data_IF_285009839476
#
_entry.id   IF_285009839476
#
_cell.length_a   1.000
_cell.length_b   1.000
_cell.length_c   1.000
_cell.angle_alpha   90.00
_cell.angle_beta   90.00
_cell.angle_gamma   90.00
#
_symmetry.space_group_name_H-M   'P 1'
#
loop_
_entity.id
_entity.type
_entity.pdbx_description
1 polymer ?
#
# COMPACT_ATOMS: atom_id res chain seq x y z
N UNK A 1 25.50 -5.74 12.14
CA UNK A 1 25.51 -4.81 11.46
C UNK A 1 26.41 -3.31 11.71
N UNK A 2 27.00 -3.05 10.57
CA UNK A 2 28.19 -2.07 10.80
C UNK A 2 27.88 -0.65 9.97
N UNK A 3 26.75 -0.67 9.56
CA UNK A 3 26.39 0.93 8.73
C UNK A 3 25.84 1.90 9.78
N UNK A 4 26.78 3.00 9.47
CA UNK A 4 26.66 4.01 10.23
C UNK A 4 25.87 5.52 9.54
N UNK A 5 25.63 6.73 9.97
CA UNK A 5 25.69 7.50 9.24
C UNK A 5 26.64 8.49 8.06
N UNK A 6 27.56 8.26 8.00
CA UNK A 6 28.23 8.21 7.11
C UNK A 6 28.25 7.59 5.94
N UNK A 7 27.47 6.54 5.82
CA UNK A 7 27.48 5.66 5.01
C UNK A 7 25.76 6.29 4.12
N UNK A 8 25.09 7.03 4.57
CA UNK A 8 24.13 7.82 3.80
C UNK A 8 24.34 7.93 2.20
N UNK A 9 25.43 9.31 2.03
CA UNK A 9 25.57 9.33 0.81
C UNK A 9 25.92 8.10 -0.33
N UNK A 10 26.42 7.25 0.21
CA UNK A 10 26.64 5.22 -0.74
C UNK A 10 25.73 5.21 -0.91
N UNK A 11 24.19 5.23 -0.08
CA UNK A 11 22.96 4.50 -0.08
C UNK A 11 22.44 4.91 -1.70
N UNK A 12 22.60 6.49 -1.97
CA UNK A 12 21.93 6.72 -3.40
C UNK A 12 23.12 7.10 -4.33
N UNK A 13 24.75 6.48 -3.83
CA UNK A 13 25.10 6.24 -5.34
C UNK A 13 25.53 4.27 -5.73
N UNK A 14 24.99 3.57 -4.67
CA UNK A 14 25.43 2.42 -4.85
C UNK A 14 23.81 1.84 -5.32
N UNK A 15 24.20 0.81 -6.24
CA UNK A 15 23.23 -0.32 -6.46
C UNK A 15 23.56 -0.93 -5.88
N UNK A 16 23.35 -1.61 -4.67
CA UNK A 16 23.56 -2.68 -4.10
C UNK A 16 23.17 -3.85 -4.46
N UNK A 17 24.08 -5.18 -4.72
CA UNK A 17 24.02 -6.08 -5.53
C UNK A 17 23.11 -7.11 -4.76
N UNK A 18 23.32 -6.70 -3.51
CA UNK A 18 22.42 -7.98 -2.59
C UNK A 18 20.74 -7.39 -2.69
N UNK A 19 20.38 -6.74 -3.28
CA UNK A 19 19.04 -6.10 -3.17
C UNK A 19 18.16 -5.82 -4.37
N UNK A 20 17.33 -6.29 -4.72
CA UNK A 20 15.95 -6.37 -5.31
C UNK A 20 15.81 -4.91 -5.87
N UNK A 21 15.71 -4.23 -5.22
CA UNK A 21 15.44 -2.54 -5.10
C UNK A 21 15.77 -1.37 -4.31
N UNK A 22 15.99 -0.55 -5.79
CA UNK A 22 17.11 1.03 -5.19
C UNK A 22 15.98 1.73 -4.77
N UNK A 23 15.97 1.82 -2.78
CA UNK A 23 15.22 2.30 -2.36
C UNK A 23 16.06 3.57 -1.37
N UNK A 24 17.02 4.32 -1.75
CA UNK A 24 17.88 4.51 -0.55
C UNK A 24 17.58 5.48 0.53
N UNK A 25 16.09 6.29 0.19
CA UNK A 25 15.49 7.13 0.93
C UNK A 25 14.68 6.66 1.84
N UNK A 26 13.67 5.68 1.66
CA UNK A 26 13.27 4.97 2.59
C UNK A 26 13.34 3.46 3.18
N UNK A 27 14.40 2.90 2.65
CA UNK A 27 14.70 1.31 2.48
C UNK A 27 15.62 1.42 3.74
N UNK A 28 16.84 2.09 3.07
CA UNK A 28 18.24 3.07 3.95
C UNK A 28 18.80 3.44 4.44
N UNK A 29 18.22 4.99 4.39
CA UNK A 29 18.57 5.98 5.26
C UNK A 29 17.40 6.13 6.49
N UNK A 30 15.86 6.02 5.92
CA UNK A 30 14.86 5.99 6.96
C UNK A 30 15.51 4.92 7.94
N UNK A 31 15.24 3.51 7.40
CA UNK A 31 15.70 2.66 8.91
C UNK A 31 16.58 2.92 9.37
N UNK A 32 17.88 3.13 9.20
CA UNK A 32 19.28 3.26 9.58
C UNK A 32 18.88 4.29 10.60
N UNK A 33 18.36 5.72 10.72
CA UNK A 33 17.91 6.42 11.25
C UNK A 33 17.06 6.06 12.49
N UNK A 34 16.50 5.16 12.01
CA UNK A 34 15.01 4.96 13.26
C UNK A 34 16.08 3.95 13.94
N UNK A 35 16.42 2.92 13.43
CA UNK A 35 16.97 2.11 14.45
C UNK A 35 18.08 2.58 14.75
N UNK A 36 19.44 3.55 14.75
CA UNK A 36 20.53 4.19 15.54
C UNK A 36 19.11 4.72 16.85
N UNK A 37 18.37 5.12 16.59
CA UNK A 37 17.68 6.18 17.70
C UNK A 37 16.98 5.69 18.40
N UNK A 38 16.01 4.37 17.96
CA UNK A 38 15.32 3.98 18.31
C UNK A 38 15.45 2.27 18.56
N UNK A 39 16.88 1.93 18.10
CA UNK A 39 16.87 0.19 18.16
C UNK A 39 15.45 -0.47 17.40
N UNK A 40 15.18 -1.25 18.18
CA UNK A 40 14.06 -2.58 17.86
C UNK A 40 12.92 -2.10 18.17
N UNK A 41 12.51 -0.46 18.90
CA UNK A 41 11.39 -0.27 19.20
C UNK A 41 10.67 0.03 18.41
N UNK A 42 8.91 -0.76 18.36
CA UNK A 42 8.52 -0.75 17.29
C UNK A 42 7.58 0.46 17.12
N UNK A 43 7.02 1.32 18.60
CA UNK A 43 6.56 2.33 18.41
C UNK A 43 6.65 3.75 17.80
N UNK A 44 7.83 4.11 17.84
CA UNK A 44 8.81 5.22 17.07
C UNK A 44 8.53 5.19 15.80
N UNK A 45 8.76 4.12 15.13
CA UNK A 45 8.08 3.32 14.08
C UNK A 45 6.58 3.54 13.40
N UNK A 46 5.93 3.71 14.20
CA UNK A 46 4.40 3.76 13.76
C UNK A 46 4.29 4.65 14.29
N UNK A 47 4.63 5.69 14.98
CA UNK A 47 4.27 7.22 15.50
C UNK A 47 5.00 7.81 14.00
N UNK A 48 5.77 7.57 13.29
CA UNK A 48 6.24 8.32 11.92
C UNK A 48 5.51 7.74 11.20
N UNK A 49 5.04 6.52 10.56
CA UNK A 49 4.12 6.14 9.62
C UNK A 49 2.70 7.26 9.78
N UNK A 50 2.34 6.90 10.94
CA UNK A 50 0.93 7.43 11.26
C UNK A 50 1.63 9.39 10.52
N UNK A 51 2.38 10.50 11.75
CA UNK A 51 2.43 11.10 11.15
C UNK A 51 2.65 11.67 9.41
N UNK A 52 3.37 10.51 8.43
CA UNK A 52 2.98 10.59 7.19
C UNK A 52 1.57 10.57 7.08
N UNK A 53 0.87 9.35 7.28
CA UNK A 53 -0.76 9.57 7.08
C UNK A 53 -1.26 10.93 6.94
N UNK A 54 -1.10 11.95 8.10
CA UNK A 54 -1.61 12.66 8.80
C UNK A 54 -1.44 13.47 7.60
N UNK A 55 0.03 13.91 7.38
CA UNK A 55 0.21 14.71 6.55
C UNK A 55 0.00 14.71 5.28
N UNK A 56 -0.01 13.28 4.47
CA UNK A 56 -0.61 12.90 3.23
C UNK A 56 -2.30 13.32 3.39
N UNK A 57 -2.84 13.47 4.16
CA UNK A 57 -4.38 13.43 4.14
C UNK A 57 -4.40 15.03 3.92
N UNK A 58 -3.51 16.12 5.27
CA UNK A 58 -3.81 17.56 4.58
C UNK A 58 -2.55 17.67 2.91
N UNK A 59 -2.40 17.07 3.12
CA UNK A 59 -1.83 17.46 1.50
C UNK A 59 -2.61 17.21 0.26
N UNK A 60 -3.99 15.87 0.36
CA UNK A 60 -4.44 16.04 -0.21
C UNK A 60 -5.99 17.45 -0.04
N UNK A 61 -6.09 17.80 1.35
CA UNK A 61 -7.30 18.97 1.29
C UNK A 61 -6.55 19.59 0.75
N UNK A 62 -5.12 20.11 0.72
CA UNK A 62 -4.48 20.75 -0.63
C UNK A 62 -4.78 21.35 -1.81
N UNK A 63 -3.90 19.57 -2.39
CA UNK A 63 -4.34 19.31 -3.33
C UNK A 63 -5.62 19.82 -4.13
N UNK A 64 -6.71 19.23 -3.58
CA UNK A 64 -8.00 19.39 -4.03
C UNK A 64 -8.26 20.76 -3.93
N UNK A 65 -7.61 22.01 -2.82
CA UNK A 65 -8.02 23.30 -2.64
C UNK A 65 -7.59 24.02 -3.88
N UNK A 66 -6.18 23.34 -4.52
CA UNK A 66 -5.71 24.05 -5.89
C UNK A 66 -6.45 23.89 -7.23
N UNK A 67 -7.06 22.49 -7.50
CA UNK A 67 -7.95 22.05 -8.54
C UNK A 67 -9.27 22.48 -8.44
N UNK A 68 -10.04 22.36 -7.40
CA UNK A 68 -11.39 22.84 -7.51
C UNK A 68 -11.70 23.87 -6.96
N UNK A 69 -10.59 24.24 -5.72
CA UNK A 69 -11.00 26.18 -5.54
C UNK A 69 -12.13 25.85 -4.66
N UNK A 70 -12.33 24.95 -3.91
CA UNK A 70 -13.44 25.39 -2.73
C UNK A 70 -12.88 24.16 -1.41
N UNK A 71 -13.23 24.89 -0.39
CA UNK A 71 -12.62 24.43 0.55
C UNK A 71 -13.42 23.02 1.15
N UNK A 72 -14.83 23.37 0.92
CA UNK A 72 -15.29 22.28 1.84
C UNK A 72 -15.56 21.05 0.80
N UNK A 73 -15.04 21.05 -0.51
CA UNK A 73 -15.04 20.05 -1.69
C UNK A 73 -13.53 19.42 -1.06
N UNK A 74 -12.69 20.33 -0.79
CA UNK A 74 -11.36 19.83 -0.82
C UNK A 74 -11.47 18.96 1.00
N UNK A 75 -12.15 19.64 2.30
CA UNK A 75 -12.58 19.04 3.49
C UNK A 75 -13.31 17.61 3.66
N UNK A 76 -13.73 17.69 2.19
CA UNK A 76 -14.56 15.94 2.02
C UNK A 76 -13.23 15.42 1.29
N UNK A 77 -12.34 15.75 0.50
CA UNK A 77 -11.39 14.53 0.15
C UNK A 77 -10.90 14.00 0.85
N UNK A 78 -10.41 15.34 1.72
CA UNK A 78 -9.32 14.85 2.80
C UNK A 78 -9.92 13.70 3.97
N UNK A 79 -11.37 14.00 4.44
CA UNK A 79 -11.84 13.02 4.86
C UNK A 79 -12.22 12.03 4.48
N UNK A 80 -12.66 11.99 3.25
CA UNK A 80 -12.44 10.08 2.44
C UNK A 80 -11.70 9.72 2.56
N UNK A 81 -10.32 10.25 2.05
CA UNK A 81 -8.82 9.50 2.45
C UNK A 81 -8.71 9.27 3.24
N UNK A 82 -8.72 10.18 4.55
CA UNK A 82 -8.22 9.76 5.99
C UNK A 82 -9.14 8.79 6.62
N UNK A 83 -10.58 8.35 6.33
CA UNK A 83 -11.34 7.57 6.55
C UNK A 83 -10.85 6.07 6.00
N UNK A 84 -10.39 6.00 4.84
CA UNK A 84 -9.96 4.70 4.28
C UNK A 84 -9.27 3.79 4.57
N UNK A 85 -10.11 2.46 5.53
CA UNK A 85 -9.33 1.73 5.70
C UNK A 85 -7.43 1.14 4.80
N UNK A 86 -7.26 1.53 3.78
CA UNK A 86 -5.49 1.76 3.36
C UNK A 86 -4.85 1.72 4.91
N UNK A 87 -5.13 2.82 5.13
CA UNK A 87 -4.55 3.10 6.05
C UNK A 87 -4.28 1.87 7.38
N UNK A 88 -4.79 0.79 7.67
CA UNK A 88 -4.92 0.05 8.41
C UNK A 88 -3.44 -1.04 8.01
N UNK A 89 -3.63 -1.26 7.06
CA UNK A 89 -2.65 -1.63 5.98
C UNK A 89 -0.86 -1.14 6.25
N UNK A 90 -1.17 0.19 6.28
CA UNK A 90 0.05 0.89 6.00
C UNK A 90 0.74 1.15 7.91
N UNK A 91 -0.35 0.99 8.50
CA UNK A 91 0.16 0.55 9.85
C UNK A 91 0.61 -0.89 10.33
N UNK A 92 0.08 -1.87 9.89
CA UNK A 92 0.23 -2.89 10.42
C UNK A 92 1.46 -3.11 9.60
N UNK A 93 2.25 -2.56 8.44
CA UNK A 93 2.88 -3.16 7.65
C UNK A 93 4.15 -2.23 7.85
N UNK A 94 5.22 -2.30 8.78
CA UNK A 94 5.65 -0.75 8.70
C UNK A 94 6.95 -0.76 7.85
N UNK A 95 7.23 -1.63 6.78
CA UNK A 95 8.13 -1.45 6.08
C UNK A 95 7.15 -0.76 5.00
N UNK A 96 5.74 -0.52 4.77
CA UNK A 96 5.04 0.51 3.63
C UNK A 96 5.34 2.22 3.95
N UNK A 97 6.16 2.43 5.25
CA UNK A 97 7.16 3.98 4.92
C UNK A 97 7.36 4.33 3.64
N UNK A 98 7.43 3.34 2.79
CA UNK A 98 8.72 3.67 1.19
C UNK A 98 7.32 4.06 0.33
N UNK A 99 5.79 3.65 0.60
CA UNK A 99 4.67 3.91 -0.13
C UNK A 99 4.05 5.39 0.34
N UNK A 100 4.38 5.18 1.89
CA UNK A 100 3.63 6.66 2.51
C UNK A 100 4.67 7.81 2.07
N UNK A 101 5.74 8.04 2.23
CA UNK A 101 7.27 8.84 1.44
C UNK A 101 6.80 8.80 0.55
N UNK A 102 7.06 8.21 -0.49
CA UNK A 102 6.51 8.34 -2.32
C UNK A 102 5.41 9.04 -2.17
N UNK A 103 4.29 8.58 -1.61
CA UNK A 103 3.30 9.44 -1.55
C UNK A 103 3.49 11.13 -1.33
N UNK A 104 3.86 11.08 -0.25
CA UNK A 104 4.15 12.35 0.24
C UNK A 104 5.34 13.53 -0.18
N UNK A 105 5.79 12.61 -0.93
CA UNK A 105 6.91 13.40 -1.81
C UNK A 105 6.18 13.51 -3.60
N UNK A 106 5.50 12.98 -3.68
CA UNK A 106 4.76 13.05 -5.00
C UNK A 106 3.66 14.27 -5.06
N UNK A 107 3.16 14.30 -3.65
CA UNK A 107 1.75 14.69 -3.28
C UNK A 107 2.69 16.34 -3.39
N UNK A 108 3.91 16.69 -3.00
CA UNK A 108 4.60 18.31 -2.81
C UNK A 108 4.88 18.43 -4.06
N UNK A 109 5.59 17.30 -4.93
CA UNK A 109 6.23 18.09 -6.08
C UNK A 109 4.83 18.13 -6.88
N UNK A 110 3.34 17.29 -6.92
CA UNK A 110 2.48 18.06 -7.77
C UNK A 110 2.12 19.52 -7.13
N UNK A 111 2.00 19.77 -5.96
CA UNK A 111 1.31 21.36 -5.49
C UNK A 111 2.74 22.10 -5.63
N UNK A 112 3.90 22.06 -5.65
CA UNK A 112 4.84 22.86 -6.23
C UNK A 112 4.66 23.15 -7.41
N UNK A 113 4.51 21.99 -8.46
CA UNK A 113 4.75 21.71 -10.03
C UNK A 113 3.40 23.41 -10.34
N UNK A 114 2.41 22.62 -9.69
CA UNK A 114 0.96 23.78 -9.78
C UNK A 114 1.04 25.31 -9.32
N UNK A 115 1.76 25.29 -7.88
CA UNK A 115 2.01 26.98 -7.94
C UNK A 115 3.36 27.41 -8.66
N UNK A 116 4.52 26.35 -9.24
CA UNK A 116 5.16 27.28 -10.27
C UNK A 116 4.24 27.48 -11.55
N UNK A 117 3.33 26.89 -12.10
CA UNK A 117 2.70 27.42 -12.95
C UNK A 117 1.46 28.13 -13.22
N UNK A 118 0.97 28.42 -11.95
CA UNK A 118 -0.29 29.15 -11.84
C UNK A 118 0.64 30.83 -11.07
N UNK A 119 1.36 30.59 -10.21
CA UNK A 119 1.90 32.02 -10.22
C UNK A 119 3.12 31.90 -10.49
N UNK A 120 3.62 32.05 -11.80
CA UNK A 120 4.73 32.15 -12.96
C UNK A 120 6.23 32.04 -12.32
N UNK A 121 5.79 32.19 -11.01
CA UNK A 121 7.57 32.01 -10.27
C UNK A 121 8.32 30.35 -10.26
N UNK A 122 9.45 30.94 -10.83
CA UNK A 122 10.62 29.84 -11.20
C UNK A 122 10.91 29.24 -9.82
N UNK A 123 10.69 29.54 -8.52
CA UNK A 123 11.13 29.28 -7.27
C UNK A 123 10.61 27.74 -6.96
N UNK A 124 9.33 27.30 -7.57
CA UNK A 124 8.20 26.37 -7.28
C UNK A 124 8.72 25.14 -7.83
N UNK A 125 9.56 25.33 -9.45
CA UNK A 125 9.98 24.69 -9.82
C UNK A 125 11.16 23.23 -9.36
N UNK A 126 12.60 24.28 -8.84
CA UNK A 126 13.02 23.12 -8.30
C UNK A 126 12.78 22.04 -7.15
N UNK A 127 11.94 22.68 -5.93
CA UNK A 127 11.63 22.24 -5.28
C UNK A 127 10.29 21.40 -5.64
N UNK A 128 9.65 21.25 -6.57
CA UNK A 128 8.82 20.26 -7.18
C UNK A 128 9.74 18.81 -7.93
N UNK A 129 10.85 19.38 -8.51
CA UNK A 129 11.82 18.35 -9.38
C UNK A 129 12.48 17.70 -8.08
N UNK A 130 12.90 18.34 -7.01
CA UNK A 130 13.80 17.73 -5.51
C UNK A 130 13.08 17.00 -5.03
N UNK A 131 11.20 17.34 -4.81
CA UNK A 131 10.48 16.37 -4.25
C UNK A 131 9.87 14.77 -5.27
N UNK A 132 10.33 15.00 -6.60
CA UNK A 132 10.09 13.97 -7.41
C UNK A 132 10.97 12.94 -7.44
N UNK A 133 12.06 13.73 -7.33
CA UNK A 133 13.23 12.81 -6.97
C UNK A 133 13.38 11.91 -5.29
N UNK A 134 13.16 12.77 -4.10
CA UNK A 134 12.83 12.27 -3.22
C UNK A 134 11.55 10.64 -3.31
N UNK A 135 10.65 11.49 -4.14
CA UNK A 135 9.62 10.47 -4.16
C UNK A 135 10.72 9.11 -5.08
N UNK A 136 11.23 9.39 -6.35
CA UNK A 136 11.74 8.07 -6.70
C UNK A 136 12.69 6.99 -5.86
N UNK A 137 13.48 8.17 -5.00
CA UNK A 137 14.51 7.38 -3.54
C UNK A 137 13.40 6.49 -2.65
N UNK A 138 12.22 7.04 -2.62
CA UNK A 138 11.35 6.51 -1.71
C UNK A 138 10.95 4.58 -2.56
N UNK A 139 10.01 4.99 -3.35
CA UNK A 139 9.57 3.76 -3.95
C UNK A 139 9.49 4.30 -5.37
N UNK A 140 9.69 2.93 -5.88
CA UNK A 140 9.57 3.10 -7.73
C UNK A 140 8.28 3.57 -8.36
N UNK A 141 7.49 3.51 -7.35
CA UNK A 141 5.54 4.00 -7.94
C UNK A 141 5.42 5.34 -8.69
N UNK A 142 6.55 6.44 -7.58
CA UNK A 142 6.88 7.71 -8.30
C UNK A 142 6.96 7.87 -9.64
N UNK A 143 7.11 6.95 -10.28
CA UNK A 143 6.97 6.62 -11.55
C UNK A 143 5.96 7.46 -12.50
N UNK A 144 5.46 7.33 -12.39
CA UNK A 144 3.78 7.95 -12.52
C UNK A 144 3.47 9.08 -12.59
N UNK A 145 4.39 9.43 -11.55
CA UNK A 145 4.40 11.17 -11.14
C UNK A 145 4.32 12.33 -12.47
N UNK A 146 5.20 12.04 -13.35
CA UNK A 146 5.11 12.69 -14.51
C UNK A 146 3.73 12.82 -15.57
N UNK A 147 3.32 11.42 -15.79
CA UNK A 147 2.00 11.75 -16.47
C UNK A 147 0.81 11.88 -15.65
N UNK A 148 0.84 11.85 -14.20
CA UNK A 148 0.11 12.79 -13.32
C UNK A 148 -0.14 14.57 -13.46
N UNK A 149 1.01 14.70 -13.60
CA UNK A 149 1.47 16.07 -14.16
C UNK A 149 0.53 16.69 -15.48
N UNK A 150 0.99 15.51 -16.26
CA UNK A 150 0.24 16.08 -17.96
C UNK A 150 -1.26 16.27 -18.18
N UNK A 151 -2.10 14.93 -17.20
CA UNK A 151 -3.38 15.09 -16.92
C UNK A 151 -3.95 16.42 -15.67
N UNK A 152 -3.36 17.30 -15.14
CA UNK A 152 -3.47 18.11 -14.48
C UNK A 152 -2.80 19.17 -15.03
N UNK A 153 -1.86 19.54 -16.35
CA UNK A 153 -1.53 20.48 -17.34
C UNK A 153 -2.99 20.28 -18.46
N UNK A 154 -2.89 19.43 -18.72
CA UNK A 154 -4.57 19.24 -19.67
C UNK A 154 -5.96 19.63 -18.89
N UNK A 155 -6.36 19.89 -18.04
CA UNK A 155 -7.54 20.11 -16.89
C UNK A 155 -6.93 21.87 -16.80
N UNK A 156 -5.73 22.08 -16.92
CA UNK A 156 -5.93 23.54 -16.02
C UNK A 156 -5.37 24.37 -17.21
N UNK A 157 -5.37 23.89 -18.54
CA UNK A 157 -5.65 24.71 -19.72
C UNK A 157 -6.48 25.68 -19.62
N UNK A 158 -5.93 27.14 -20.71
CA UNK A 158 -6.95 28.02 -20.56
C UNK A 158 -8.12 27.47 -21.90
N UNK A 159 -9.01 28.14 -21.82
CA UNK A 159 -10.13 27.69 -22.63
C UNK A 159 -9.30 28.38 -24.07
N UNK A 160 -9.54 27.56 -25.31
CA UNK A 160 -8.57 28.07 -26.61
C UNK A 160 -6.94 27.65 -27.02
N UNK A 161 -6.30 27.27 -25.98
CA UNK A 161 -5.02 26.71 -25.89
C UNK A 161 -5.07 25.78 -26.34
N UNK A 162 -4.14 25.39 -27.41
CA UNK A 162 -4.11 23.61 -28.12
C UNK A 162 -4.11 22.73 -27.45
N UNK A 163 -4.40 21.43 -27.38
CA UNK A 163 -4.16 20.24 -27.01
C UNK A 163 -2.37 20.17 -26.62
N UNK A 164 -1.95 20.16 -27.87
CA UNK A 164 -0.71 19.86 -28.01
C UNK A 164 0.20 21.08 -28.29
N UNK A 165 0.27 21.89 -27.26
CA UNK A 165 1.01 23.46 -27.20
C UNK A 165 2.35 22.45 -26.80
N UNK A 166 3.84 22.30 -27.43
CA UNK A 166 4.70 22.41 -26.64
C UNK A 166 5.11 22.93 -25.49
N UNK A 167 5.03 24.22 -25.06
CA UNK A 167 5.14 24.93 -24.14
C UNK A 167 4.41 24.86 -22.84
N UNK A 168 3.51 24.05 -23.15
CA UNK A 168 2.86 23.72 -21.96
C UNK A 168 3.35 22.16 -21.16
N UNK A 169 3.99 21.82 -21.87
CA UNK A 169 5.07 20.60 -21.52
C UNK A 169 6.19 20.49 -21.87
N UNK A 170 7.09 21.71 -22.82
CA UNK A 170 8.30 21.61 -21.95
C UNK A 170 8.90 22.29 -20.76
N UNK A 171 8.16 22.43 -19.39
CA UNK A 171 8.92 22.51 -18.15
C UNK A 171 8.60 20.73 -17.70
N UNK A 172 7.85 19.69 -18.31
CA UNK A 172 8.07 18.51 -17.52
C UNK A 172 9.00 18.00 -18.13
N UNK A 173 9.85 18.00 -19.26
CA UNK A 173 10.95 17.51 -19.59
C UNK A 173 11.95 17.06 -18.51
N UNK A 174 12.82 17.53 -17.68
CA UNK A 174 13.55 17.41 -16.57
C UNK A 174 12.50 16.39 -15.77
N UNK A 175 11.58 16.36 -15.65
CA UNK A 175 10.63 15.32 -14.95
C UNK A 175 10.79 13.98 -15.79
N UNK A 176 10.79 13.68 -16.66
CA UNK A 176 10.64 13.01 -18.00
C UNK A 176 12.06 12.17 -17.76
N UNK A 177 12.83 12.90 -18.01
CA UNK A 177 13.69 12.59 -17.99
C UNK A 177 14.85 11.84 -16.50
N UNK A 178 14.43 12.20 -15.81
CA UNK A 178 14.52 11.86 -14.37
C UNK A 178 13.75 10.08 -14.46
N UNK A 179 12.72 10.20 -14.51
CA UNK A 179 11.76 8.78 -14.80
C UNK A 179 12.68 8.12 -15.80
N UNK A 180 12.76 8.73 -16.52
CA UNK A 180 13.50 7.35 -17.80
C UNK A 180 14.73 7.09 -17.25
N UNK A 181 15.53 7.84 -16.70
CA UNK A 181 16.91 7.43 -16.20
C UNK A 181 16.75 6.82 -15.09
N UNK A 182 15.75 6.67 -13.70
CA UNK A 182 15.63 5.93 -12.81
C UNK A 182 15.32 4.58 -13.69
N UNK A 183 14.63 4.38 -14.85
CA UNK A 183 14.04 3.51 -15.10
C UNK A 183 14.91 3.07 -15.64
N UNK A 184 15.61 2.97 -16.54
CA UNK A 184 16.43 2.77 -17.40
C UNK A 184 18.10 2.06 -16.29
N UNK A 185 18.66 3.05 -15.15
CA UNK A 185 19.00 2.73 -14.33
C UNK A 185 18.73 1.15 -13.61
N UNK A 186 17.52 1.22 -13.57
CA UNK A 186 17.12 0.03 -12.81
C UNK A 186 16.87 -1.07 -13.70
N UNK A 187 16.51 -0.88 -14.97
CA UNK A 187 16.40 -1.90 -15.79
C UNK A 187 17.52 -2.79 -16.08
N UNK A 188 18.48 -1.83 -16.45
CA UNK A 188 20.02 -2.65 -16.92
C UNK A 188 20.60 -3.40 -15.78
N UNK A 189 20.17 -3.31 -14.57
CA UNK A 189 20.90 -3.78 -13.21
C UNK A 189 20.26 -4.54 -12.40
N UNK A 190 18.64 -4.90 -12.53
CA UNK A 190 17.82 -5.69 -12.52
C UNK A 190 17.21 -6.51 -13.36
N UNK A 191 17.51 -8.11 -12.85
CA UNK A 191 17.13 -8.91 -13.74
C UNK A 191 15.73 -8.81 -13.63
N UNK A 192 14.57 -9.63 -14.70
CA UNK A 192 13.14 -9.70 -14.08
C UNK A 192 13.38 -10.86 -13.42
N UNK A 193 12.34 -11.16 -12.26
CA UNK A 193 12.02 -12.02 -11.37
C UNK A 193 11.59 -13.62 -12.12
N UNK A 194 11.71 -14.70 -11.75
CA UNK A 194 11.43 -15.64 -12.17
C UNK A 194 10.13 -16.19 -12.16
N UNK A 195 9.83 -15.87 -10.75
CA UNK A 195 8.34 -16.40 -10.39
C UNK A 195 7.06 -15.92 -11.00
N UNK A 196 6.17 -16.65 -11.35
CA UNK A 196 5.45 -16.50 -12.02
C UNK A 196 4.45 -15.56 -11.65
N UNK A 197 4.20 -15.04 -10.18
CA UNK A 197 3.69 -14.43 -9.75
C UNK A 197 3.96 -13.00 -10.03
N UNK A 198 5.13 -12.76 -10.25
CA UNK A 198 5.72 -11.48 -11.33
C UNK A 198 5.89 -11.25 -12.42
N UNK A 199 5.46 -11.82 -12.87
CA UNK A 199 5.17 -12.10 -14.35
C UNK A 199 3.75 -11.24 -15.11
N UNK A 200 4.49 -10.24 -15.67
CA UNK A 200 3.27 -9.19 -16.33
C UNK A 200 2.05 -10.16 -17.32
N UNK A 201 0.73 -9.98 -17.23
CA UNK A 201 -0.23 -10.74 -17.95
C UNK A 201 -0.76 -8.82 -18.78
N UNK A 202 -0.39 -9.18 -20.41
CA UNK A 202 -1.29 -7.62 -20.66
C UNK A 202 -2.74 -8.21 -21.50
N UNK A 203 -3.44 -8.94 -20.53
CA UNK A 203 -4.84 -9.59 -21.08
C UNK A 203 -5.91 -8.31 -20.96
N UNK A 204 -6.59 -8.01 -21.49
CA UNK A 204 -7.61 -7.15 -21.36
C UNK A 204 -8.08 -7.40 -19.63
N UNK A 205 -8.81 -8.50 -19.70
CA UNK A 205 -9.41 -9.24 -18.61
C UNK A 205 -8.58 -9.28 -17.69
N UNK A 206 -7.08 -9.48 -17.67
CA UNK A 206 -6.08 -9.14 -16.26
C UNK A 206 -6.41 -7.54 -15.62
N UNK A 207 -6.35 -7.00 -16.87
CA UNK A 207 -6.14 -5.61 -16.24
C UNK A 207 -7.86 -4.91 -15.33
N UNK A 208 -8.64 -5.31 -16.26
CA UNK A 208 -9.79 -5.19 -15.73
C UNK A 208 -9.93 -6.08 -14.59
N UNK A 209 -9.73 -6.99 -14.27
CA UNK A 209 -9.96 -7.93 -13.10
C UNK A 209 -8.83 -7.40 -11.60
N UNK A 210 -7.41 -6.69 -12.40
CA UNK A 210 -7.05 -6.07 -11.44
C UNK A 210 -7.39 -4.33 -11.09
N UNK A 211 -7.49 -3.92 -11.94
CA UNK A 211 -8.62 -2.31 -11.92
C UNK A 211 -10.23 -2.63 -10.85
N UNK A 212 -11.01 -3.12 -11.03
CA UNK A 212 -11.98 -3.63 -10.71
C UNK A 212 -11.51 -4.17 -8.92
N UNK A 213 -10.23 -4.92 -8.35
CA UNK A 213 -9.89 -5.56 -7.34
C UNK A 213 -9.35 -3.87 -6.97
N UNK A 214 -8.47 -2.96 -6.95
CA UNK A 214 -7.83 -2.07 -6.64
C UNK A 214 -9.17 -0.80 -6.19
N UNK A 215 -10.13 -0.97 -7.34
CA UNK A 215 -11.58 -0.10 -6.55
C UNK A 215 -12.48 -0.39 -6.11
N UNK A 216 -12.59 -1.99 -5.72
CA UNK A 216 -13.06 -2.55 -4.54
C UNK A 216 -12.86 -2.03 -3.21
N UNK A 217 -10.74 -2.86 -3.26
CA UNK A 217 -10.25 -2.11 -1.98
C UNK A 217 -10.68 -0.48 -2.06
N UNK A 218 -10.19 0.12 -2.31
CA UNK A 218 -10.81 1.63 -2.73
C UNK A 218 -12.10 1.79 -2.24
N UNK A 219 -12.42 1.25 -2.04
CA UNK A 219 -14.32 1.40 -1.14
C UNK A 219 -14.68 0.85 -0.50
N UNK A 220 -13.35 0.47 0.40
CA UNK A 220 -13.11 -0.13 1.69
C UNK A 220 -13.71 -2.03 2.22
N UNK A 221 -13.57 -2.52 0.46
CA UNK A 221 -13.25 -4.05 0.44
C UNK A 221 -11.87 -4.44 1.41
N UNK A 222 -11.99 -5.82 2.09
CA UNK A 222 -10.75 -6.10 2.67
C UNK A 222 -9.97 -6.86 1.32
N UNK A 223 -8.52 -7.25 1.53
CA UNK A 223 -7.54 -7.85 0.43
C UNK A 223 -7.91 -9.24 0.20
N UNK A 224 -8.31 -9.64 1.56
CA UNK A 224 -8.60 -11.14 1.88
C UNK A 224 -9.90 -11.52 1.25
N UNK A 225 -11.21 -11.14 0.74
CA UNK A 225 -11.57 -10.68 -0.21
C UNK A 225 -11.46 -11.79 -1.83
N UNK A 226 -9.77 -11.07 -1.89
CA UNK A 226 -9.46 -11.74 -3.91
C UNK A 226 -8.80 -13.15 -3.54
N UNK A 227 -8.44 -13.33 -2.53
CA UNK A 227 -8.17 -15.13 -1.96
C UNK A 227 -9.28 -15.97 -2.60
N UNK A 228 -10.57 -15.36 -2.49
CA UNK A 228 -11.34 -16.23 -1.74
C UNK A 228 -12.74 -16.27 -3.04
N UNK A 229 -12.18 -15.27 -3.76
CA UNK A 229 -13.54 -15.02 -5.16
C UNK A 229 -12.69 -15.30 -6.35
N UNK A 230 -13.28 -16.45 -7.16
CA UNK A 230 -12.41 -16.66 -8.02
C UNK A 230 -13.10 -16.27 -9.47
N UNK A 231 -12.54 -16.31 -10.46
CA UNK A 231 -12.56 -15.92 -11.76
C UNK A 231 -14.25 -15.65 -12.63
N UNK A 232 -15.09 -16.36 -11.81
CA UNK A 232 -15.91 -16.77 -12.30
C UNK A 232 -17.01 -15.63 -11.00
N UNK A 233 -16.74 -14.96 -10.05
CA UNK A 233 -17.35 -14.40 -8.64
C UNK A 233 -18.19 -16.05 -8.35
N UNK A 234 -17.10 -16.94 -8.52
CA UNK A 234 -17.48 -18.20 -6.99
C UNK A 234 -16.80 -18.31 -5.64
N UNK A 235 -17.22 -18.16 -5.11
CA UNK A 235 -17.19 -17.55 -3.36
C UNK A 235 -16.62 -19.14 -3.16
N UNK A 236 -15.49 -19.13 -2.39
CA UNK A 236 -15.00 -20.34 -1.99
C UNK A 236 -15.48 -20.36 -0.96
N UNK A 237 -16.01 -21.67 -0.19
CA UNK A 237 -17.49 -22.22 0.85
C UNK A 237 -16.09 -21.54 1.92
N UNK A 238 -14.99 -21.62 2.59
CA UNK A 238 -14.51 -21.13 3.51
C UNK A 238 -14.17 -19.91 3.65
N UNK A 239 -14.33 -19.07 3.22
CA UNK A 239 -14.69 -17.28 3.30
C UNK A 239 -16.44 -17.56 3.98
N UNK A 240 -17.42 -18.00 3.70
CA UNK A 240 -18.38 -17.68 4.68
C UNK A 240 -18.28 -18.83 5.78
N UNK A 241 -17.44 -20.30 5.53
CA UNK A 241 -17.22 -20.63 7.08
C UNK A 241 -16.35 -19.51 8.35
N UNK A 242 -15.44 -19.14 7.94
CA UNK A 242 -14.76 -18.23 8.85
C UNK A 242 -14.83 -17.06 8.96
N UNK A 243 -15.36 -16.35 7.92
CA UNK A 243 -15.42 -14.72 7.64
C UNK A 243 -16.84 -14.33 7.71
N UNK A 244 -17.99 -15.34 8.08
CA UNK A 244 -19.56 -15.51 7.41
C UNK A 244 -19.71 -14.03 7.39
N UNK A 245 -19.97 -13.53 8.74
CA UNK A 245 -20.67 -12.22 9.34
C UNK A 245 -19.71 -11.09 8.98
N UNK A 246 -18.34 -10.83 8.38
CA UNK A 246 -17.39 -10.40 7.81
C UNK A 246 -18.70 -9.76 6.54
N UNK A 247 -18.20 -10.77 5.77
CA UNK A 247 -18.65 -11.01 4.24
C UNK A 247 -19.88 -10.35 4.18
N UNK A 248 -21.08 -11.11 4.33
CA UNK A 248 -22.64 -10.55 4.46
C UNK A 248 -22.77 -9.19 4.60
N UNK A 249 -22.47 -8.29 5.42
CA UNK A 249 -22.17 -6.93 6.31
C UNK A 249 -21.22 -6.29 5.36
N UNK A 250 -20.41 -6.22 4.68
CA UNK A 250 -19.26 -5.77 3.90
C UNK A 250 -19.77 -5.92 2.42
N UNK A 251 -20.49 -7.06 1.91
CA UNK A 251 -21.04 -6.57 0.69
C UNK A 251 -22.47 -5.81 0.59
N UNK A 252 -23.43 -6.11 1.81
CA UNK A 252 -24.37 -5.28 2.25
C UNK A 252 -24.40 -3.48 1.69
N UNK A 253 -22.94 -3.23 2.44
CA UNK A 253 -22.62 -1.71 3.09
C UNK A 253 -22.41 -1.22 1.58
N UNK A 254 -21.32 -2.17 0.97
CA UNK A 254 -20.60 -1.56 -0.43
C UNK A 254 -21.81 -1.57 -1.36
N UNK A 255 -23.04 -2.49 -1.63
CA UNK A 255 -23.61 -2.29 -2.53
C UNK A 255 -24.68 -1.39 -2.27
N UNK A 256 -24.88 -0.95 -1.00
CA UNK A 256 -25.46 0.12 -0.52
C UNK A 256 -24.64 1.61 -1.27
N UNK A 257 -23.34 1.57 -0.83
CA UNK A 257 -22.38 2.68 -1.28
C UNK A 257 -22.62 2.86 -3.22
N UNK A 258 -22.63 1.43 -3.49
CA UNK A 258 -22.56 2.02 -5.17
C UNK A 258 -24.22 2.52 -5.12
N UNK A 259 -25.25 1.65 -4.96
CA UNK A 259 -26.44 2.58 -5.09
C UNK A 259 -26.24 3.50 -4.46
N UNK A 260 -26.16 4.59 -3.57
CA UNK A 260 -25.62 5.95 -3.08
C UNK A 260 -25.23 6.74 -4.23
N UNK A 261 -24.19 6.29 -4.79
CA UNK A 261 -23.39 6.66 -5.22
C UNK A 261 -24.01 7.04 -7.23
N UNK A 262 -24.86 5.77 -7.52
CA UNK A 262 -25.66 6.07 -8.88
C UNK A 262 -26.83 7.04 -8.87
N UNK A 263 -26.90 6.61 -7.88
CA UNK A 263 -28.18 7.96 -7.35
C UNK A 263 -27.73 9.19 -7.20
N UNK A 264 -26.83 9.60 -6.65
CA UNK A 264 -25.97 10.71 -6.87
C UNK A 264 -25.38 11.31 -8.00
N UNK A 265 -25.10 10.34 -8.61
CA UNK A 265 -24.10 10.33 -9.75
C UNK A 265 -25.67 11.26 -11.17
N UNK A 266 -26.51 10.39 -10.83
CA UNK A 266 -27.52 11.02 -11.71
C UNK A 266 -28.39 12.05 -11.11
N UNK A 267 -28.45 12.40 -10.27
CA UNK A 267 -28.86 14.06 -9.90
C UNK A 267 -28.30 14.92 -10.56
N UNK A 268 -26.72 15.16 -10.03
CA UNK A 268 -25.49 15.79 -10.56
C UNK A 268 -25.40 15.87 -11.97
N UNK A 269 -25.80 14.43 -13.19
CA UNK A 269 -26.04 14.89 -14.51
C UNK A 269 -27.48 15.94 -14.58
N UNK A 270 -28.26 15.56 -13.85
CA UNK A 270 -29.50 16.89 -14.13
C UNK A 270 -29.34 18.54 -14.10
N UNK A 271 -28.32 18.35 -13.17
CA UNK A 271 -27.63 19.79 -12.76
C UNK A 271 -26.58 20.08 -13.72
N UNK A 272 -25.99 21.23 -14.39
CA UNK A 272 -24.84 21.73 -15.41
C UNK A 272 -23.76 21.63 -14.38
N UNK A 273 -23.48 20.65 -13.54
CA UNK A 273 -21.77 20.53 -12.56
C UNK A 273 -21.02 20.71 -13.95
N UNK A 274 -19.59 20.80 -13.34
CA UNK A 274 -18.41 20.90 -13.71
C UNK A 274 -18.39 19.49 -13.36
N UNK A 275 -18.18 18.82 -14.54
CA UNK A 275 -17.47 17.63 -14.36
C UNK A 275 -15.87 17.12 -14.73
N UNK A 276 -15.51 18.19 -15.24
CA UNK A 276 -13.91 17.63 -15.76
C UNK A 276 -13.04 17.39 -14.67
N UNK A 277 -13.09 18.12 -13.41
CA UNK A 277 -12.56 17.52 -11.76
C UNK A 277 -12.76 15.82 -12.11
N UNK A 278 -14.16 15.66 -12.01
CA UNK A 278 -13.93 13.98 -11.66
C UNK A 278 -13.46 12.95 -12.84
N UNK A 279 -13.47 13.79 -13.97
CA UNK A 279 -12.98 13.16 -15.55
C UNK A 279 -10.97 13.19 -14.66
N UNK A 280 -10.55 14.42 -14.37
CA UNK A 280 -9.48 14.58 -14.11
C UNK A 280 -9.04 13.67 -13.20
N UNK A 281 -9.81 13.86 -11.83
CA UNK A 281 -9.26 12.32 -10.74
C UNK A 281 -9.48 10.92 -11.19
N UNK A 282 -10.96 10.92 -11.71
CA UNK A 282 -10.87 9.73 -12.50
C UNK A 282 -9.73 8.86 -13.47
N UNK A 283 -9.39 9.66 -14.24
CA UNK A 283 -7.98 9.11 -15.03
C UNK A 283 -7.17 9.35 -14.17
N UNK A 284 -6.79 10.10 -12.96
CA UNK A 284 -5.42 10.07 -12.39
C UNK A 284 -5.71 8.59 -11.32
N UNK A 285 -6.00 8.13 -11.07
CA UNK A 285 -7.01 7.17 -10.23
C UNK A 285 -6.06 5.80 -11.00
N UNK A 286 -6.59 5.61 -12.39
CA UNK A 286 -6.24 4.90 -13.17
C UNK A 286 -5.01 4.64 -13.57
N UNK A 287 -4.87 5.96 -13.47
CA UNK A 287 -3.02 6.45 -14.50
C UNK A 287 -2.55 6.19 -13.21
N UNK A 288 -2.09 6.44 -12.09
CA UNK A 288 -1.37 5.98 -10.61
C UNK A 288 -1.44 4.34 -10.32
N UNK A 289 -2.26 4.05 -11.06
CA UNK A 289 -2.37 2.36 -11.06
C UNK A 289 -1.60 1.55 -12.11
N UNK A 290 -1.36 2.28 -13.33
CA UNK A 290 -1.09 2.16 -14.57
C UNK A 290 0.00 0.54 -14.18
N UNK A 291 1.72 0.88 -13.31
CA UNK A 291 1.88 -0.36 -13.32
C UNK A 291 1.46 -1.62 -12.60
N UNK A 292 0.07 -1.52 -11.92
CA UNK A 292 0.13 -2.61 -11.23
C UNK A 292 -0.52 -3.37 -11.75
N UNK A 293 -1.74 -2.86 -12.83
CA UNK A 293 -2.80 -3.61 -13.56
C UNK A 293 -2.46 -4.71 -14.11
N UNK A 294 -1.16 -4.73 -15.12
CA UNK A 294 -0.56 -5.90 -15.58
C UNK A 294 -0.07 -7.42 -14.76
N UNK A 295 -0.03 -6.82 -13.47
CA UNK A 295 0.23 -7.83 -12.35
C UNK A 295 -0.90 -8.45 -11.49
N UNK A 296 -1.62 -9.31 -12.13
CA UNK A 296 -3.29 -9.91 -11.55
C UNK A 296 -2.84 -10.95 -10.78
N UNK A 297 -1.33 -11.79 -10.70
CA UNK A 297 -1.25 -12.62 -9.82
C UNK A 297 -0.71 -12.03 -8.28
N UNK A 298 -0.09 -10.90 -8.91
CA UNK A 298 0.90 -10.23 -7.72
C UNK A 298 0.12 -8.54 -7.41
N UNK A 299 -1.29 -8.85 -6.77
CA UNK A 299 -1.81 -7.68 -6.87
C UNK A 299 -1.71 -7.29 -4.55
N UNK A 300 -2.11 -6.10 -4.46
CA UNK A 300 -1.55 -6.03 -2.90
C UNK A 300 -2.34 -4.46 -2.75
N UNK A 301 -3.25 -4.24 -1.53
CA UNK A 301 -3.46 -3.28 -0.76
C UNK A 301 -2.96 -1.85 -0.89
N UNK A 302 -1.53 -2.11 -0.54
CA UNK A 302 -0.51 -1.29 -0.15
C UNK A 302 -0.24 -0.89 -0.95
N UNK A 303 -0.36 -1.11 -2.11
CA UNK A 303 -0.01 -0.33 -3.65
C UNK A 303 -0.49 0.53 -3.97
N UNK A 304 -2.03 1.40 -3.34
CA UNK A 304 -3.00 1.82 -3.15
C UNK A 304 -2.76 3.53 -2.29
N UNK A 305 -1.75 3.68 -1.54
CA UNK A 305 -1.65 4.53 -0.92
C UNK A 305 -1.72 5.81 -1.65
N UNK A 306 -0.78 5.79 -2.88
CA UNK A 306 -1.06 7.21 -4.16
C UNK A 306 -2.09 7.05 -4.63
N UNK A 307 -2.83 6.64 -5.03
CA UNK A 307 -3.96 5.89 -6.32
C UNK A 307 -5.12 6.36 -5.35
N UNK A 308 -5.13 6.18 -4.24
CA UNK A 308 -6.63 6.39 -2.72
C UNK A 308 -6.61 7.94 -3.19
N UNK A 309 -5.59 8.71 -3.06
CA UNK A 309 -5.34 10.26 -3.19
C UNK A 309 -6.46 10.84 -4.55
N UNK A 310 -6.28 10.00 -5.40
CA UNK A 310 -7.36 10.65 -6.53
C UNK A 310 -8.46 9.84 -6.43
N UNK A 311 -8.53 8.50 -6.03
CA UNK A 311 -9.82 8.21 -5.69
C UNK A 311 -11.05 8.48 -4.74
N UNK A 312 -10.15 9.06 -3.64
CA UNK A 312 -10.93 10.45 -2.56
C UNK A 312 -11.33 11.48 -2.93
N UNK A 313 -10.18 11.92 -3.90
CA UNK A 313 -10.79 13.24 -4.94
C UNK A 313 -12.00 13.58 -5.74
N UNK A 314 -12.26 11.79 -6.48
CA UNK A 314 -13.07 11.71 -7.54
C UNK A 314 -14.43 11.68 -6.57
N UNK A 315 -14.75 10.89 -5.61
CA UNK A 315 -15.50 10.70 -4.89
C UNK A 315 -16.38 12.23 -4.03
N UNK A 316 -14.81 12.81 -3.81
CA UNK A 316 -15.55 14.25 -2.99
C UNK A 316 -16.36 14.77 -4.36
N UNK A 317 -15.88 14.75 -5.23
CA UNK A 317 -16.50 15.67 -6.04
C UNK A 317 -18.02 15.12 -6.48
N UNK A 318 -18.00 14.14 -6.67
CA UNK A 318 -19.34 13.69 -6.99
C UNK A 318 -20.52 14.00 -5.69
N UNK A 319 -19.85 13.63 -4.35
CA UNK A 319 -20.08 13.59 -3.09
C UNK A 319 -20.95 15.30 -2.88
N UNK A 320 -19.65 16.52 -3.25
CA UNK A 320 -19.68 17.99 -3.07
C UNK A 320 -21.29 17.98 -3.79
N UNK A 321 -20.79 17.80 -5.08
CA UNK A 321 -21.62 18.37 -6.39
C UNK A 321 -23.02 18.25 -5.89
N UNK A 322 -23.34 16.64 -5.41
CA UNK A 322 -24.96 16.25 -4.49
C UNK A 322 -25.39 17.04 -4.03
N UNK A 323 -24.13 17.10 -2.68
CA UNK A 323 -24.55 17.99 -1.39
C UNK A 323 -25.56 19.20 -1.88
N UNK A 324 -24.95 20.09 -2.87
CA UNK A 324 -25.05 21.27 -3.29
C UNK A 324 -26.76 21.21 -4.65
N UNK A 325 -27.42 19.98 -4.31
CA UNK A 325 -28.36 19.64 -5.56
C UNK A 325 -29.85 20.06 -4.50
N UNK A 326 -30.03 18.80 -3.64
CA UNK A 326 -30.91 18.89 -2.36
C UNK A 326 -31.36 18.79 -1.38
N UNK A 327 -31.83 18.97 -0.63
CA UNK A 327 -32.48 18.36 0.89
C UNK A 327 -31.90 16.68 0.67
N UNK A 328 -32.88 16.29 0.41
CA UNK A 328 -33.08 14.23 -0.20
C UNK A 328 -31.22 13.90 -0.94
N UNK A 329 -30.33 14.50 -1.35
CA UNK A 329 -28.97 14.99 -1.85
C UNK A 329 -28.05 14.83 -0.59
N UNK A 330 -28.31 16.20 0.24
CA UNK A 330 -27.51 15.91 1.52
C UNK A 330 -27.53 14.97 2.59
N UNK A 331 -29.07 14.48 2.81
CA UNK A 331 -29.21 13.39 3.45
C UNK A 331 -28.32 12.18 3.20
N UNK A 332 -28.35 11.96 1.67
CA UNK A 332 -27.64 10.53 1.23
C UNK A 332 -26.26 10.99 0.87
N UNK A 333 -25.69 11.93 1.11
CA UNK A 333 -23.99 12.00 1.15
C UNK A 333 -23.86 11.65 2.64
N UNK A 334 -24.63 12.50 3.63
CA UNK A 334 -24.25 12.22 4.90
C UNK A 334 -24.35 10.50 5.09
N UNK A 335 -25.73 9.78 4.74
CA UNK A 335 -25.71 8.91 4.55
C UNK A 335 -23.99 7.69 3.76
N UNK A 336 -23.64 8.43 2.68
CA UNK A 336 -22.80 7.51 2.35
C UNK A 336 -21.60 7.65 3.36
N UNK A 337 -21.35 8.57 4.14
CA UNK A 337 -20.21 9.21 4.68
C UNK A 337 -20.39 7.94 5.95
N UNK A 338 -21.29 7.74 6.67
CA UNK A 338 -21.62 7.11 7.81
C UNK A 338 -21.06 5.61 7.32
N UNK A 339 -22.04 5.53 5.98
CA UNK A 339 -21.92 3.39 5.74
C UNK A 339 -20.21 3.26 5.19
N UNK A 340 -19.94 4.56 4.29
CA UNK A 340 -18.10 4.47 3.88
C UNK A 340 -17.11 4.27 5.44
N UNK A 341 -17.84 5.03 6.80
CA UNK A 341 -16.68 4.87 7.83
C UNK A 341 -17.04 3.60 8.46
N UNK A 342 -18.40 3.07 8.46
CA UNK A 342 -19.00 1.57 9.08
C UNK A 342 -18.11 0.85 8.15
N UNK A 343 -18.18 0.64 6.83
CA UNK A 343 -17.24 -0.26 6.25
C UNK A 343 -16.15 -0.30 6.39
N UNK A 344 -15.80 0.85 6.55
CA UNK A 344 -13.77 0.75 6.34
C UNK A 344 -13.55 0.41 7.89
N UNK A 345 -14.13 0.83 8.96
CA UNK A 345 -13.75 -0.16 10.25
C UNK A 345 -14.10 -1.24 10.21
N UNK A 346 -15.03 -2.01 9.83
CA UNK A 346 -15.42 -3.07 9.61
C UNK A 346 -14.10 -3.96 8.96
N UNK A 347 -13.51 -3.30 7.44
CA UNK A 347 -12.53 -4.03 7.13
C UNK A 347 -11.35 -3.56 7.86
N UNK A 348 -10.91 -3.20 8.65
CA UNK A 348 -9.77 -2.51 9.73
C UNK A 348 -9.76 -4.08 10.82
N UNK A 349 -11.28 -4.25 11.06
CA UNK A 349 -11.37 -5.10 12.45
C UNK A 349 -11.43 -6.64 11.55
N UNK A 350 -11.54 -6.89 10.11
CA UNK A 350 -11.36 -7.57 9.29
C UNK A 350 -9.87 -8.18 9.08
N UNK A 351 -8.98 -6.86 8.97
CA UNK A 351 -7.57 -6.94 8.70
C UNK A 351 -6.60 -7.14 9.49
N UNK A 352 -7.14 -7.33 10.82
CA UNK A 352 -6.75 -7.53 12.09
C UNK A 352 -6.77 -8.93 12.09
N UNK A 353 -7.87 -9.82 11.54
CA UNK A 353 -8.09 -11.25 11.98
C UNK A 353 -7.13 -11.95 10.53
N UNK A 354 -7.16 -11.39 9.87
CA UNK A 354 -6.56 -11.95 7.92
C UNK A 354 -5.54 -11.55 7.38
N UNK A 355 -5.24 -10.12 7.90
CA UNK A 355 -3.76 -9.36 6.89
C UNK A 355 -2.68 -9.93 7.50
N UNK A 356 -1.91 -10.17 6.68
CA UNK A 356 -0.64 -11.33 7.45
C UNK A 356 0.59 -10.57 8.39
N UNK A 357 0.79 -9.56 7.94
CA UNK A 357 1.62 -8.37 8.78
C UNK A 357 1.00 -8.35 10.19
N UNK A 358 -0.49 -8.47 10.49
CA UNK A 358 -1.02 -7.95 11.62
C UNK A 358 -1.07 -9.44 12.71
N UNK A 359 -0.79 -10.45 11.86
CA UNK A 359 -1.41 -11.99 12.45
C UNK A 359 0.39 -12.12 13.09
N UNK A 360 1.09 -11.76 12.18
CA UNK A 360 2.45 -12.80 12.69
C UNK A 360 2.83 -11.78 13.77
N UNK A 361 2.67 -10.95 14.25
CA UNK A 361 3.33 -10.29 15.38
C UNK A 361 3.00 -10.83 17.11
N UNK A 362 1.64 -11.09 17.14
CA UNK A 362 1.01 -11.83 18.39
C UNK A 362 1.53 -13.44 18.07
N UNK A 363 1.32 -14.23 16.85
CA UNK A 363 2.08 -15.59 16.94
C UNK A 363 3.06 -15.90 17.24
N UNK A 364 4.32 -14.95 16.76
CA UNK A 364 5.41 -14.50 17.39
C UNK A 364 5.45 -14.47 18.67
N UNK A 365 4.78 -13.77 19.25
CA UNK A 365 4.90 -13.94 20.31
C UNK A 365 4.34 -15.11 20.95
N UNK A 366 3.57 -15.71 21.37
CA UNK A 366 2.65 -16.95 21.68
C UNK A 366 3.93 -17.81 21.25
N UNK A 367 4.47 -18.44 19.70
CA UNK A 367 5.15 -19.80 19.55
C UNK A 367 6.52 -19.34 20.70
N UNK A 368 7.09 -18.04 20.74
CA UNK A 368 8.42 -17.74 21.43
C UNK A 368 8.01 -17.96 23.15
N UNK A 369 6.94 -17.48 23.30
CA UNK A 369 6.40 -17.22 24.56
C UNK A 369 6.57 -19.02 25.14
N UNK A 370 5.82 -19.88 24.46
CA UNK A 370 5.54 -21.19 24.52
C UNK A 370 7.07 -22.18 24.23
N UNK A 371 8.18 -21.98 23.42
CA UNK A 371 9.23 -22.48 23.23
C UNK A 371 10.26 -21.96 24.45
N UNK A 372 10.08 -20.51 25.22
CA UNK A 372 10.85 -20.70 26.14
C UNK A 372 10.19 -21.01 27.62
N UNK A 373 9.28 -21.50 28.12
CA UNK A 373 8.73 -21.86 28.82
C UNK A 373 8.61 -23.33 28.72
N UNK A 374 8.70 -24.06 27.92
CA UNK A 374 9.22 -25.62 27.90
C UNK A 374 10.99 -25.70 27.42
N UNK A 375 11.29 -24.45 27.12
CA UNK A 375 12.64 -24.83 27.00
C UNK A 375 13.50 -23.61 27.72
N UNK A 376 13.79 -23.98 28.62
CA UNK A 376 14.09 -22.35 29.26
C UNK A 376 15.59 -21.99 29.01
N UNK A 377 16.21 -23.25 28.89
CA UNK A 377 17.88 -23.36 29.35
C UNK A 377 18.49 -24.36 28.20
N UNK A 378 18.19 -24.03 26.67
CA UNK A 378 18.58 -24.82 25.84
C UNK A 378 20.53 -24.59 25.89
N UNK A 379 21.36 -25.87 25.04
CA UNK A 379 22.46 -25.89 25.13
C UNK A 379 23.00 -24.71 24.37
N UNK A 380 23.94 -24.25 24.16
CA UNK A 380 24.42 -23.79 23.17
C UNK A 380 24.73 -23.98 22.21
N UNK A 381 24.16 -23.22 20.66
CA UNK A 381 23.90 -24.03 19.74
C UNK A 381 22.87 -25.06 19.20
N UNK A 382 22.04 -24.72 20.23
CA UNK A 382 21.10 -26.07 20.44
C UNK A 382 20.34 -26.32 18.77
N UNK A 383 20.13 -26.99 18.25
CA UNK A 383 19.16 -27.54 17.42
C UNK A 383 17.91 -27.30 17.82
N UNK A 384 16.78 -26.81 17.05
CA UNK A 384 15.18 -26.69 17.21
C UNK A 384 14.96 -27.38 15.33
N UNK A 385 13.88 -28.35 15.59
CA UNK A 385 13.24 -28.88 14.93
C UNK A 385 11.86 -28.77 14.67
N UNK A 386 11.12 -27.54 13.67
CA UNK A 386 9.56 -27.13 13.81
C UNK A 386 8.57 -28.22 13.05
N UNK A 387 7.76 -28.85 14.08
CA UNK A 387 6.72 -30.00 12.98
C UNK A 387 5.91 -28.97 12.68
N UNK A 388 5.03 -29.62 11.96
CA UNK A 388 3.69 -29.04 12.03
C UNK A 388 2.35 -29.56 12.92
N UNK A 389 2.28 -28.21 12.75
CA UNK A 389 0.56 -28.92 13.65
C UNK A 389 -0.88 -29.85 13.02
N UNK A 390 -0.96 -30.89 12.91
CA UNK A 390 -1.83 -31.87 12.32
C UNK A 390 -3.24 -31.08 12.41
N UNK A 391 -3.48 -30.49 13.23
CA UNK A 391 -4.60 -29.82 13.76
C UNK A 391 -5.11 -28.44 12.60
N UNK A 392 -3.59 -27.73 12.42
CA UNK A 392 -3.41 -26.90 11.25
C UNK A 392 -4.90 -26.54 10.29
N UNK A 393 -5.92 -25.57 10.36
CA UNK A 393 -6.84 -25.85 9.41
C UNK A 393 -6.19 -25.15 7.66
N UNK A 394 -6.58 -26.21 7.18
CA UNK A 394 -6.08 -25.44 5.64
C UNK A 394 -7.05 -24.17 4.84
N UNK A 395 -6.54 -23.51 5.04
CA UNK A 395 -7.19 -21.91 4.47
C UNK A 395 -6.91 -21.64 3.09
N UNK A 396 -5.47 -22.02 2.40
CA UNK A 396 -5.77 -22.04 1.42
C UNK A 396 -3.99 -22.69 1.04
N UNK A 397 -3.63 -23.10 -0.15
CA UNK A 397 -2.43 -23.83 -0.79
C UNK A 397 -1.36 -22.51 -0.54
N UNK A 398 -1.56 -21.32 -0.82
CA UNK A 398 -0.82 -20.41 -0.66
C UNK A 398 -0.30 -20.01 0.79
N UNK A 399 -0.99 -20.20 1.53
CA UNK A 399 -0.69 -20.41 2.71
C UNK A 399 0.31 -21.56 3.20
N UNK A 400 0.63 -22.48 2.92
CA UNK A 400 0.99 -23.32 3.11
C UNK A 400 0.78 -24.16 4.40
N UNK A 401 1.77 -25.14 5.37
CA UNK A 401 2.04 -25.38 6.40
C UNK A 401 1.84 -24.78 7.44
N UNK A 402 1.89 -25.38 9.07
CA UNK A 402 2.36 -24.57 10.42
C UNK A 402 4.05 -24.16 10.41
N UNK A 403 4.77 -25.47 10.08
CA UNK A 403 5.91 -25.20 10.30
C UNK A 403 6.28 -24.08 8.86
N UNK A 404 6.09 -24.02 8.16
CA UNK A 404 5.98 -23.25 6.99
C UNK A 404 5.56 -21.58 7.05
N UNK A 405 4.59 -21.35 8.21
CA UNK A 405 3.80 -20.07 8.57
C UNK A 405 5.31 -19.89 9.76
N UNK A 406 5.13 -20.85 10.47
CA UNK A 406 6.55 -20.32 11.93
C UNK A 406 7.59 -19.99 11.50
N UNK A 407 8.23 -20.50 10.16
CA UNK A 407 9.19 -20.38 9.60
C UNK A 407 9.51 -18.44 9.11
N UNK A 408 8.59 -18.03 8.49
CA UNK A 408 8.09 -16.75 8.10
C UNK A 408 7.80 -15.51 9.38
N UNK A 409 7.11 -16.47 10.46
CA UNK A 409 6.57 -15.59 11.72
C UNK A 409 7.92 -15.33 12.37
N UNK A 410 9.29 -16.76 12.77
CA UNK A 410 10.52 -15.80 13.46
C UNK A 410 11.52 -15.62 12.52
N UNK A 411 11.19 -15.59 11.25
CA UNK A 411 12.51 -15.40 9.99
C UNK A 411 13.67 -16.10 10.46
N UNK A 412 13.03 -17.11 10.20
CA UNK A 412 14.19 -18.79 10.12
C UNK A 412 14.78 -18.68 11.62
N UNK A 413 15.86 -18.86 11.95
CA UNK A 413 16.39 -18.86 12.95
C UNK A 413 16.25 -17.72 14.07
N UNK A 414 16.68 -16.52 13.04
CA UNK A 414 16.62 -15.15 14.00
C UNK A 414 15.89 -14.82 15.43
N UNK A 415 14.73 -15.14 15.34
CA UNK A 415 13.87 -14.66 16.44
C UNK A 415 14.34 -15.93 17.67
N UNK A 416 14.61 -17.14 17.91
CA UNK A 416 15.80 -17.99 18.53
C UNK A 416 16.72 -17.76 18.94
N UNK A 417 17.62 -16.83 17.99
CA UNK A 417 18.93 -16.30 18.21
C UNK A 417 18.83 -14.83 19.54
N UNK A 418 17.64 -14.56 19.03
CA UNK A 418 17.31 -13.29 20.03
C UNK A 418 16.47 -13.73 20.90
N UNK A 419 16.15 -14.50 21.02
CA UNK A 419 15.35 -15.02 22.49
C UNK A 419 16.31 -15.57 23.31
N UNK A 420 17.42 -16.24 22.70
CA UNK A 420 18.31 -17.08 23.81
C UNK A 420 19.34 -16.32 23.94
N UNK A 421 20.23 -15.23 23.10
CA UNK A 421 21.37 -14.56 22.94
C UNK A 421 22.03 -15.45 22.45
N UNK A 422 21.59 -16.31 21.62
CA UNK A 422 23.15 -17.17 21.19
C UNK A 422 22.57 -17.39 19.37
N UNK A 423 23.68 -16.33 19.00
CA UNK A 423 24.05 -16.34 17.18
C UNK A 423 24.12 -18.00 17.18
N UNK A 424 24.49 -19.08 17.60
CA UNK A 424 25.15 -20.26 17.35
C UNK A 424 23.85 -20.92 16.69
N UNK A 425 22.32 -20.73 17.60
CA UNK A 425 21.01 -21.75 17.47
C UNK A 425 20.48 -22.02 15.94
N UNK A 426 20.31 -22.55 15.72
CA UNK A 426 19.77 -23.46 13.96
C UNK A 426 18.43 -23.91 14.64
N UNK A 427 17.55 -23.44 13.57
CA UNK A 427 16.20 -24.07 13.81
C UNK A 427 16.06 -24.55 12.27
N UNK A 428 15.17 -25.88 12.15
CA UNK A 428 14.85 -25.89 10.90
C UNK A 428 12.85 -26.19 11.32
N UNK A 429 12.51 -25.84 10.00
CA UNK A 429 10.90 -26.18 9.33
C UNK A 429 10.75 -27.02 8.69
N UNK A 430 9.89 -28.19 9.43
CA UNK A 430 9.21 -29.24 8.29
C UNK A 430 8.41 -29.04 6.66
N UNK A 431 8.10 -28.29 6.45
CA UNK A 431 7.75 -27.36 5.61
C UNK A 431 8.34 -26.18 4.56
N UNK A 432 9.82 -26.25 4.83
CA UNK A 432 10.24 -25.78 4.36
C UNK A 432 11.71 -26.51 3.30
N UNK A 433 11.76 -28.09 4.03
CA UNK A 433 12.54 -28.85 3.56
C UNK A 433 14.28 -28.84 4.55
N UNK A 434 14.26 -29.89 4.97
CA UNK A 434 15.44 -29.63 5.89
C UNK A 434 17.18 -30.21 4.62
N UNK A 435 18.17 -29.43 5.32
CA UNK A 435 19.21 -29.53 4.67
C UNK A 435 20.00 -31.15 4.87
N UNK A 436 20.30 -32.08 3.94
CA UNK A 436 21.22 -33.34 3.76
C UNK A 436 22.18 -33.34 4.90
N UNK A 437 22.77 -32.31 5.51
CA UNK A 437 23.60 -32.26 6.61
C UNK A 437 23.11 -31.96 7.73
N UNK A 438 21.68 -31.93 8.08
CA UNK A 438 21.27 -31.64 9.59
C UNK A 438 21.47 -32.98 10.25
N UNK A 439 21.57 -33.34 10.84
CA UNK A 439 21.68 -34.08 12.33
C UNK A 439 20.67 -33.41 13.25
N UNK A 440 19.21 -34.36 12.66
CA UNK A 440 18.26 -33.91 13.58
C UNK A 440 18.48 -35.02 14.91
N UNK A 441 18.93 -36.18 15.35
CA UNK A 441 18.92 -36.78 16.48
C UNK A 441 18.97 -36.54 17.43
N UNK A 442 19.91 -34.81 17.74
CA UNK A 442 19.81 -34.37 19.45
C UNK A 442 18.81 -33.28 19.22
N UNK A 443 17.70 -32.81 18.00
CA UNK A 443 17.05 -31.68 17.83
C UNK A 443 16.03 -31.70 19.01
N UNK A 444 15.88 -30.09 19.48
CA UNK A 444 14.78 -29.62 20.30
C UNK A 444 13.51 -29.99 19.26
N UNK A 445 12.28 -30.53 19.56
CA UNK A 445 11.17 -31.03 18.69
C UNK A 445 10.04 -29.90 19.59
N UNK A 446 9.95 -29.22 18.54
CA UNK A 446 8.46 -28.24 18.69
C UNK A 446 7.82 -28.20 17.70
N UNK A 447 6.26 -28.31 17.74
CA UNK A 447 5.43 -28.32 17.26
C UNK A 447 4.80 -26.70 17.07
N UNK A 448 4.78 -26.26 15.86
CA UNK A 448 4.20 -24.66 15.60
C UNK A 448 2.51 -25.29 15.71
N UNK A 449 2.30 -24.66 16.60
CA UNK A 449 0.79 -24.27 17.13
C UNK A 449 0.64 -23.01 16.86
N UNK A 450 -0.78 -22.74 16.71
CA UNK A 450 -1.46 -20.62 16.60
C UNK A 450 -2.48 -21.05 17.36
N UNK A 451 -2.70 -19.68 17.84
CA UNK A 451 -3.83 -19.32 18.35
C UNK A 451 -4.71 -19.00 17.48
N UNK A 452 -5.55 -19.51 17.63
CA UNK A 452 -6.56 -19.69 16.15
C UNK A 452 -7.72 -18.62 16.62
#
# INVERSE_FOLDING_TARGET
MTKNFGDIPSFFLSMQSEYAFYRPLSRETFNLIMYKVFGLNPLPFHIVNFGFILSNIYLVYKLMGKIVKDKSASFLAALVYAVSSIHSIELFYLASVQTLLASFFMLLSIIFYINFRSQGNNFFFLPALLAFILGLASHETAIVLPGVLILIILFLRKKGQKIVDLRLYLPLLPFLLTGAFYLLSTSLLSGMPEQKVYQPIFSIKGVINSLSWYTLWSFGMSEIFADFIGPKFSIHPSLMKYYGQYTVVSVAMLGILLSILAFLSFQVRKVRADWRPVILFGLSFIFALFPFLFFPQHKSSYYLTFSTVWFSSFLASILFSGWRISKLSRLTVILFLIIFGALSYQTVKLNHLTYWAAKRAPAAKYILSDIKITYPHPGKGSIFYIKDDPEYPFIAKEWGSSSKQAFYILSGSDALKLLYLDPTIRVYFEGMGIPLDADLTKAIQYTAKFPY
#
